data_IF_909421881696
#
_entry.id   IF_909421881696
#
_cell.length_a   1.000
_cell.length_b   1.000
_cell.length_c   1.000
_cell.angle_alpha   90.00
_cell.angle_beta   90.00
_cell.angle_gamma   90.00
#
_symmetry.space_group_name_H-M   'P 1'
#
loop_
_entity.id
_entity.type
_entity.pdbx_description
1 polymer ?
#
# COMPACT_ATOMS: atom_id res chain seq x y z
N UNK A 1 -52.39 33.42 -21.30
CA UNK A 1 -52.17 32.15 -20.17
C UNK A 1 -50.59 32.19 -19.93
N UNK A 2 -50.42 32.58 -18.77
CA UNK A 2 -49.21 31.94 -18.88
C UNK A 2 -48.66 30.90 -17.90
N UNK A 3 -47.63 30.09 -17.52
CA UNK A 3 -46.39 30.87 -18.00
C UNK A 3 -45.24 29.55 -17.96
N UNK A 4 -44.01 29.59 -18.24
CA UNK A 4 -43.33 28.19 -18.31
C UNK A 4 -42.36 28.36 -17.40
N UNK A 5 -42.31 27.50 -16.51
CA UNK A 5 -41.20 27.35 -15.36
C UNK A 5 -40.00 27.55 -15.17
N UNK A 6 -39.03 28.77 -15.59
CA UNK A 6 -37.15 28.89 -15.55
C UNK A 6 -37.56 29.67 -13.85
N UNK A 7 -36.68 28.40 -13.10
CA UNK A 7 -36.24 28.49 -12.12
C UNK A 7 -34.64 29.40 -12.39
N UNK A 8 -34.72 30.72 -11.35
CA UNK A 8 -33.60 31.87 -11.31
C UNK A 8 -33.87 31.99 -9.74
N UNK A 9 -32.81 32.20 -9.44
CA UNK A 9 -32.39 32.74 -8.38
C UNK A 9 -31.83 31.29 -7.28
N UNK A 10 -31.35 32.11 -6.18
CA UNK A 10 -31.02 33.03 -5.55
C UNK A 10 -29.31 32.51 -4.88
N UNK A 11 -28.38 33.93 -4.85
CA UNK A 11 -27.21 33.06 -4.69
C UNK A 11 -26.86 33.94 -3.23
N UNK A 12 -26.73 33.18 -2.41
CA UNK A 12 -26.50 33.31 -0.28
C UNK A 12 -25.59 33.28 -0.27
N UNK A 13 -24.53 34.48 -0.07
CA UNK A 13 -23.36 34.62 0.57
C UNK A 13 -23.80 34.83 1.76
N UNK A 14 -22.15 34.48 2.65
CA UNK A 14 -21.67 34.77 4.16
C UNK A 14 -20.83 33.29 4.92
N UNK A 15 -19.86 34.02 5.09
CA UNK A 15 -19.45 35.04 5.76
C UNK A 15 -18.41 35.70 5.87
N UNK A 16 -17.61 36.33 5.49
CA UNK A 16 -16.62 37.21 5.27
C UNK A 16 -16.36 37.34 6.90
N UNK A 17 -14.90 37.19 7.30
CA UNK A 17 -14.40 37.79 8.71
C UNK A 17 -13.38 38.42 8.34
N UNK A 18 -13.13 39.83 7.61
CA UNK A 18 -12.52 40.72 7.86
C UNK A 18 -11.70 41.20 9.53
N UNK A 19 -11.10 40.30 9.87
CA UNK A 19 -9.90 41.00 10.89
C UNK A 19 -9.06 41.76 10.33
N UNK A 20 -9.25 43.20 11.53
CA UNK A 20 -8.47 44.42 10.69
C UNK A 20 -7.03 44.23 10.78
N UNK A 21 -6.33 44.78 9.93
CA UNK A 21 -4.85 45.09 9.62
C UNK A 21 -3.97 45.48 11.13
N UNK A 22 -3.04 44.04 11.35
CA UNK A 22 -2.19 44.51 12.09
C UNK A 22 -0.84 43.24 11.20
N UNK A 23 0.13 44.33 10.94
CA UNK A 23 1.48 43.43 10.40
C UNK A 23 2.02 42.18 11.26
N UNK A 24 1.65 41.24 10.26
CA UNK A 24 2.49 40.05 10.29
C UNK A 24 2.59 39.17 9.28
N UNK A 25 3.57 39.01 8.85
CA UNK A 25 3.14 37.84 7.95
C UNK A 25 2.78 36.20 8.34
N UNK A 26 1.94 35.90 8.65
CA UNK A 26 1.83 35.01 9.37
C UNK A 26 1.90 33.77 8.29
N UNK A 27 2.45 32.90 8.21
CA UNK A 27 2.81 31.69 7.56
C UNK A 27 1.12 31.31 7.29
N UNK A 28 0.41 31.11 6.16
CA UNK A 28 -1.17 31.13 5.85
C UNK A 28 -0.64 29.50 5.84
N UNK A 29 -1.56 28.88 6.45
CA UNK A 29 -1.52 27.25 6.00
C UNK A 29 -2.94 26.40 5.32
N UNK A 30 -2.58 25.81 3.98
CA UNK A 30 -3.89 25.20 3.08
C UNK A 30 -3.57 23.85 3.46
N UNK A 31 -4.81 23.27 3.23
CA UNK A 31 -5.13 21.89 3.58
C UNK A 31 -5.64 21.57 2.19
N UNK A 32 -5.19 20.62 1.52
CA UNK A 32 -5.46 20.12 -0.03
C UNK A 32 -6.17 18.52 -0.16
N UNK A 33 -6.99 18.31 0.03
CA UNK A 33 -7.38 16.85 0.24
C UNK A 33 -8.21 16.63 -1.18
N UNK A 34 -7.39 15.43 -2.05
CA UNK A 34 -8.07 14.54 -3.31
C UNK A 34 -9.07 13.61 -2.47
N UNK A 35 -10.41 13.85 -3.35
CA UNK A 35 -11.63 12.98 -3.35
C UNK A 35 -11.21 12.26 -3.71
N UNK A 36 -11.48 10.39 -3.06
CA UNK A 36 -11.14 9.51 -3.95
C UNK A 36 -9.84 8.75 -3.82
N UNK A 37 -9.29 9.53 -3.28
CA UNK A 37 -7.63 8.89 -2.89
C UNK A 37 -7.83 7.72 -2.44
N UNK A 38 -7.95 7.10 -1.36
CA UNK A 38 -7.91 6.04 -0.74
C UNK A 38 -8.56 4.98 -2.16
N UNK A 39 -9.87 5.14 -2.95
CA UNK A 39 -10.69 4.20 -3.64
C UNK A 39 -9.10 3.75 -5.14
N UNK A 40 -8.81 4.91 -5.59
CA UNK A 40 -7.69 4.93 -6.76
C UNK A 40 -6.62 4.17 -6.09
N UNK A 41 -5.54 4.46 -4.85
CA UNK A 41 -4.69 3.19 -4.66
C UNK A 41 -5.11 2.16 -4.31
N UNK A 42 -6.09 1.85 -3.58
CA UNK A 42 -7.12 0.38 -3.92
C UNK A 42 -6.65 -0.34 -5.28
N UNK A 43 -7.41 0.35 -6.00
CA UNK A 43 -7.76 0.28 -7.42
C UNK A 43 -6.38 -0.13 -8.28
N UNK A 44 -5.45 0.97 -8.02
CA UNK A 44 -4.15 0.55 -8.55
C UNK A 44 -3.20 -0.49 -8.32
N UNK A 45 -2.93 -1.16 -6.99
CA UNK A 45 -2.62 -2.30 -6.47
C UNK A 45 -2.77 -3.25 -6.77
N UNK A 46 -4.78 -3.54 -6.66
CA UNK A 46 -5.44 -4.35 -7.30
C UNK A 46 -5.10 -4.78 -8.82
N UNK A 47 -4.87 -3.42 -9.71
CA UNK A 47 -4.22 -3.71 -11.44
C UNK A 47 -2.93 -4.22 -11.31
N UNK A 48 -2.12 -3.68 -10.61
CA UNK A 48 -0.50 -3.76 -10.23
C UNK A 48 -0.39 -5.50 -10.01
N UNK A 49 -1.29 -6.16 -9.39
CA UNK A 49 -1.31 -7.58 -9.05
C UNK A 49 -2.01 -7.94 -9.84
N UNK A 50 -2.92 -7.48 -10.55
CA UNK A 50 -3.53 -8.58 -11.96
C UNK A 50 -3.05 -8.93 -13.22
N UNK A 51 -1.71 -7.50 -13.32
CA UNK A 51 -0.84 -7.56 -14.36
C UNK A 51 0.74 -8.23 -13.65
N UNK A 52 0.81 -8.80 -12.60
CA UNK A 52 2.07 -8.99 -12.15
C UNK A 52 3.15 -7.84 -12.00
N UNK A 53 3.03 -6.46 -11.98
CA UNK A 53 3.81 -5.89 -11.81
C UNK A 53 4.18 -5.43 -10.47
N UNK A 54 5.62 -5.35 -10.36
CA UNK A 54 6.03 -5.18 -8.60
C UNK A 54 6.06 -6.21 -8.16
N UNK A 55 5.55 -6.85 -8.24
CA UNK A 55 5.43 -8.48 -7.74
C UNK A 55 6.86 -8.89 -7.37
N UNK A 56 7.10 -9.12 -5.38
CA UNK A 56 8.35 -9.24 -5.30
C UNK A 56 8.32 -10.09 -3.98
N UNK A 57 6.74 -11.23 -4.64
CA UNK A 57 6.68 -12.13 -3.25
C UNK A 57 5.81 -13.08 -3.99
N UNK A 58 6.36 -14.44 -3.55
CA UNK A 58 5.20 -15.81 -3.86
C UNK A 58 4.66 -16.60 -2.83
N UNK A 59 3.30 -16.68 -2.63
CA UNK A 59 3.03 -17.79 -1.62
C UNK A 59 2.40 -18.66 -2.74
N UNK A 60 3.12 -20.41 -2.25
CA UNK A 60 2.56 -21.07 -2.38
C UNK A 60 1.48 -21.96 -1.55
N UNK A 61 0.72 -22.37 -1.82
CA UNK A 61 -0.18 -23.82 -1.03
C UNK A 61 -0.75 -24.32 -1.98
N UNK A 62 -1.01 -25.80 -1.59
CA UNK A 62 -1.70 -26.62 -2.11
C UNK A 62 -1.55 -26.66 -3.78
N UNK A 63 0.13 -26.89 -4.02
CA UNK A 63 0.09 -27.31 -5.61
C UNK A 63 0.14 -26.04 -6.49
N UNK A 64 -0.56 -25.18 -5.92
CA UNK A 64 -0.45 -23.52 -6.38
C UNK A 64 0.39 -22.51 -5.84
N UNK A 65 0.30 -21.35 -6.76
CA UNK A 65 1.22 -20.69 -6.13
C UNK A 65 0.35 -19.16 -6.65
N UNK A 66 0.79 -18.57 -5.61
CA UNK A 66 -0.69 -16.57 -5.92
C UNK A 66 1.17 -15.75 -5.83
N UNK A 67 1.32 -14.88 -7.22
CA UNK A 67 2.33 -13.57 -6.96
C UNK A 67 1.81 -12.17 -6.21
N UNK A 68 2.38 -11.36 -5.23
CA UNK A 68 2.11 -10.44 -4.85
C UNK A 68 3.18 -9.65 -4.07
N UNK A 69 2.51 -8.69 -3.70
CA UNK A 69 3.67 -7.40 -3.11
C UNK A 69 3.87 -7.63 -1.67
N UNK A 70 5.13 -7.67 -1.31
CA UNK A 70 5.58 -7.57 0.04
C UNK A 70 4.93 -6.36 1.11
N UNK A 71 4.79 -5.08 0.15
CA UNK A 71 4.25 -4.13 1.18
C UNK A 71 2.93 -4.17 1.48
N UNK A 72 2.14 -4.80 0.65
CA UNK A 72 0.47 -5.22 1.09
C UNK A 72 -0.06 -6.00 1.73
N UNK A 73 0.96 -7.12 1.56
CA UNK A 73 0.74 -8.46 2.89
C UNK A 73 1.28 -7.77 3.86
N UNK A 74 1.98 -7.39 4.26
CA UNK A 74 2.70 -6.35 5.31
C UNK A 74 2.12 -5.47 5.82
N UNK A 75 0.98 -4.54 4.89
CA UNK A 75 0.37 -3.39 5.84
C UNK A 75 -0.51 -4.75 6.20
N UNK A 76 -1.22 -5.19 6.11
CA UNK A 76 -2.52 -6.23 6.37
C UNK A 76 -2.29 -7.33 7.31
N UNK A 77 -1.09 -7.92 7.31
CA UNK A 77 -0.62 -9.08 8.37
C UNK A 77 0.87 -8.36 8.93
N UNK A 78 0.31 -8.40 10.26
CA UNK A 78 1.72 -8.90 11.18
C UNK A 78 2.46 -9.76 11.19
N UNK A 79 2.23 -11.01 10.69
CA UNK A 79 3.02 -12.25 10.79
C UNK A 79 3.54 -12.07 9.14
N UNK A 80 3.20 -11.39 8.30
CA UNK A 80 3.41 -11.55 6.86
C UNK A 80 4.48 -10.37 7.11
N UNK A 81 4.56 -9.33 7.54
CA UNK A 81 5.09 -8.53 7.84
C UNK A 81 6.39 -8.74 8.78
N UNK A 82 6.54 -9.38 9.58
CA UNK A 82 7.86 -9.96 10.50
C UNK A 82 8.33 -10.78 9.84
N UNK A 83 7.55 -11.87 9.09
CA UNK A 83 8.47 -13.06 8.35
C UNK A 83 9.67 -12.52 6.93
N UNK A 84 8.49 -11.44 6.60
CA UNK A 84 8.82 -11.48 4.87
C UNK A 84 10.51 -9.82 5.12
N UNK A 85 10.03 -8.94 6.56
CA UNK A 85 11.27 -8.23 7.19
C UNK A 85 12.62 -8.86 7.23
N UNK A 86 12.41 -9.57 7.69
CA UNK A 86 13.74 -10.76 7.91
C UNK A 86 14.88 -11.21 6.85
N UNK A 87 14.06 -11.40 5.64
CA UNK A 87 13.98 -12.37 4.46
C UNK A 87 14.71 -11.22 3.19
N UNK A 88 16.41 -11.74 3.47
CA UNK A 88 17.33 -10.82 2.84
C UNK A 88 17.08 -11.22 1.02
N UNK A 89 16.12 -12.19 0.66
CA UNK A 89 15.70 -12.32 -0.67
C UNK A 89 14.73 -11.25 -1.42
N UNK A 90 15.80 -11.42 -2.71
CA UNK A 90 14.90 -10.67 -3.53
C UNK A 90 13.45 -10.65 -3.53
N UNK A 91 13.14 -12.22 -3.95
CA UNK A 91 11.74 -12.98 -4.22
C UNK A 91 12.02 -14.18 -3.42
N UNK A 92 11.16 -14.00 -2.36
CA UNK A 92 10.84 -15.22 -1.71
C UNK A 92 9.68 -16.22 -1.51
N UNK A 93 9.89 -17.02 -1.45
CA UNK A 93 8.57 -18.38 -1.98
C UNK A 93 8.16 -18.66 -0.13
N UNK A 94 6.89 -17.87 0.20
CA UNK A 94 6.24 -18.37 1.21
C UNK A 94 5.25 -19.90 1.14
N UNK A 95 5.68 -21.39 1.73
CA UNK A 95 4.79 -22.10 1.63
C UNK A 95 4.17 -21.56 2.96
N UNK A 96 2.55 -22.37 2.45
CA UNK A 96 1.36 -22.27 3.66
C UNK A 96 0.96 -23.49 3.74
N UNK A 97 1.01 -24.34 4.90
CA UNK A 97 0.65 -25.61 4.72
C UNK A 97 -0.70 -25.67 5.15
N UNK A 98 -1.36 -26.60 4.99
CA UNK A 98 -2.79 -26.70 5.90
C UNK A 98 -3.86 -25.30 5.45
N UNK A 99 -3.56 -24.88 4.75
CA UNK A 99 -4.14 -24.00 3.59
C UNK A 99 -4.65 -23.71 2.12
N UNK A 100 -5.80 -24.40 1.86
CA UNK A 100 -6.77 -24.87 0.59
C UNK A 100 -6.68 -23.60 -0.26
N UNK A 101 -6.46 -23.48 -0.98
CA UNK A 101 -6.56 -22.76 -2.65
C UNK A 101 -7.43 -21.16 -2.71
N UNK A 102 -8.87 -21.86 -2.29
CA UNK A 102 -9.58 -20.75 -2.57
C UNK A 102 -9.28 -19.65 -1.29
N UNK A 103 -9.49 -19.91 0.17
CA UNK A 103 -9.25 -19.23 1.06
C UNK A 103 -8.11 -18.54 0.92
N UNK A 104 -7.10 -18.93 0.43
CA UNK A 104 -5.86 -18.14 0.66
C UNK A 104 -6.57 -17.05 -0.60
N UNK A 105 -6.45 -17.13 -1.72
CA UNK A 105 -7.04 -16.65 -2.70
C UNK A 105 -8.25 -15.08 -2.40
N UNK A 106 -9.13 -16.02 -1.79
CA UNK A 106 -9.94 -14.70 -0.78
C UNK A 106 -9.24 -14.10 -0.36
N UNK A 107 -8.68 -14.52 0.94
CA UNK A 107 -7.77 -13.77 1.74
C UNK A 107 -7.06 -12.33 1.29
N UNK A 108 -6.23 -12.97 0.02
CA UNK A 108 -5.49 -12.08 -0.49
C UNK A 108 -5.87 -11.03 -1.12
N UNK A 109 -7.45 -11.40 -2.09
CA UNK A 109 -7.95 -10.25 -2.47
C UNK A 109 -8.78 -9.46 -1.37
N UNK A 110 -9.01 -10.24 -0.55
CA UNK A 110 -9.66 -8.91 0.60
C UNK A 110 -8.80 -8.05 1.32
N UNK A 111 -7.10 -8.39 1.51
CA UNK A 111 -5.73 -7.70 1.25
C UNK A 111 -5.60 -6.51 0.44
N UNK A 112 -6.16 -6.87 -0.63
CA UNK A 112 -6.16 -5.78 -2.07
C UNK A 112 -7.27 -5.07 -2.31
N UNK A 113 -8.14 -5.55 -1.76
CA UNK A 113 -9.54 -4.65 -2.36
C UNK A 113 -10.47 -3.82 -1.05
N UNK A 114 -10.19 -4.48 0.26
CA UNK A 114 -10.48 -4.45 1.26
C UNK A 114 -11.78 -4.83 1.55
N UNK A 115 -12.51 -5.73 0.51
CA UNK A 115 -13.89 -6.10 0.83
C UNK A 115 -14.17 -7.49 -0.28
N UNK A 116 -14.31 -8.72 0.07
CA UNK A 116 -14.88 -9.65 -0.90
C UNK A 116 -15.95 -10.30 -0.52
N UNK A 117 -16.93 -10.43 -1.79
CA UNK A 117 -18.15 -11.83 -1.61
C UNK A 117 -17.80 -13.02 -1.52
N UNK A 118 -17.96 -13.71 -0.74
CA UNK A 118 -18.40 -15.19 -0.36
C UNK A 118 -19.19 -15.51 0.19
N UNK A 119 -19.91 -17.06 -0.32
CA UNK A 119 -20.66 -18.07 0.20
C UNK A 119 -20.53 -18.33 1.81
N UNK A 120 -21.40 -18.37 2.52
CA UNK A 120 -22.05 -18.77 3.58
C UNK A 120 -20.83 -19.70 4.12
N UNK A 121 -20.85 -21.21 3.91
CA UNK A 121 -20.06 -21.84 3.75
C UNK A 121 -18.36 -21.81 3.90
N UNK A 122 -18.04 -20.87 2.93
CA UNK A 122 -16.87 -20.44 2.82
C UNK A 122 -16.47 -19.63 3.79
N UNK A 123 -16.65 -18.76 4.58
CA UNK A 123 -16.57 -17.76 5.68
C UNK A 123 -16.15 -18.44 6.92
N UNK A 124 -16.47 -19.77 7.16
CA UNK A 124 -15.47 -20.24 8.73
C UNK A 124 -13.98 -20.86 8.15
N UNK A 125 -13.85 -21.45 7.20
CA UNK A 125 -12.47 -21.63 6.28
C UNK A 125 -11.60 -20.39 6.33
N UNK A 126 -12.57 -18.89 5.72
CA UNK A 126 -11.88 -18.34 5.45
C UNK A 126 -10.86 -17.25 6.49
N UNK A 127 -11.95 -17.08 8.03
CA UNK A 127 -11.69 -16.94 9.41
C UNK A 127 -10.61 -17.76 9.20
N UNK A 128 -10.58 -18.95 9.25
CA UNK A 128 -9.52 -19.85 10.12
C UNK A 128 -8.01 -19.27 9.40
N UNK A 129 -7.99 -19.31 8.34
CA UNK A 129 -6.53 -18.79 7.79
C UNK A 129 -6.59 -17.23 7.68
N UNK A 130 -7.34 -16.33 8.21
CA UNK A 130 -7.08 -15.20 8.19
C UNK A 130 -6.63 -14.94 9.40
N UNK A 131 -6.99 -15.79 10.47
CA UNK A 131 -6.49 -15.91 12.05
C UNK A 131 -4.87 -16.21 12.08
N UNK A 132 -4.76 -17.85 11.28
CA UNK A 132 -3.27 -18.28 11.13
C UNK A 132 -2.07 -17.30 10.62
N UNK A 133 -2.73 -16.63 9.66
CA UNK A 133 -2.07 -15.59 8.73
C UNK A 133 -2.12 -13.85 9.63
N UNK A 134 -3.13 -13.98 10.72
CA UNK A 134 -3.25 -12.72 11.89
C UNK A 134 -3.32 -11.23 10.72
N UNK A 135 -4.42 -11.25 9.87
CA UNK A 135 -4.72 -10.51 8.36
C UNK A 135 -6.03 -9.59 9.56
N UNK A 136 -5.67 -8.47 9.67
CA UNK A 136 -6.35 -7.52 10.10
C UNK A 136 -7.60 -6.64 9.44
N UNK A 137 -8.68 -6.90 10.24
CA UNK A 137 -10.12 -6.80 10.06
C UNK A 137 -10.44 -7.98 9.76
N UNK A 138 -10.01 -9.26 9.78
CA UNK A 138 -10.95 -11.00 9.51
C UNK A 138 -10.34 -11.63 10.75
N UNK A 139 -9.30 -11.35 11.76
CA UNK A 139 -8.48 -12.14 12.56
C UNK A 139 -9.39 -11.81 13.77
N UNK A 140 -9.64 -10.59 13.70
CA UNK A 140 -10.63 -9.97 15.06
C UNK A 140 -11.97 -10.63 15.31
N UNK A 141 -12.53 -10.80 14.22
CA UNK A 141 -13.99 -11.05 14.30
C UNK A 141 -14.34 -12.85 14.75
N UNK A 142 -13.03 -13.97 14.29
CA UNK A 142 -13.09 -14.82 14.60
C UNK A 142 -13.14 -15.33 16.25
N UNK A 143 -12.87 -14.24 17.00
CA UNK A 143 -13.10 -13.77 18.74
C UNK A 143 -14.06 -13.93 19.41
N UNK A 144 -15.21 -12.83 18.51
CA UNK A 144 -16.38 -13.38 19.27
C UNK A 144 -17.51 -13.85 18.76
N UNK A 145 -17.15 -14.32 17.42
CA UNK A 145 -18.37 -15.27 17.21
C UNK A 145 -18.52 -16.84 17.61
N UNK A 146 -17.32 -17.20 18.62
CA UNK A 146 -17.50 -18.70 19.09
C UNK A 146 -17.83 -18.85 20.38
N UNK A 147 -18.09 -17.48 21.35
CA UNK A 147 -18.60 -17.69 22.53
C UNK A 147 -19.78 -17.27 22.89
N UNK A 148 -20.78 -18.19 22.33
CA UNK A 148 -22.23 -18.30 22.41
C UNK A 148 -22.26 -18.10 24.45
N UNK A 149 -22.28 -16.87 24.78
CA UNK A 149 -22.40 -17.12 26.38
C UNK A 149 -22.98 -15.81 26.66
N UNK A 150 -24.53 -15.39 26.61
CA UNK A 150 -25.33 -14.43 27.21
C UNK A 150 -24.63 -13.45 28.21
N UNK A 151 -25.60 -12.39 27.44
CA UNK A 151 -25.13 -10.62 28.01
C UNK A 151 -26.21 -9.83 27.25
N UNK A 152 -27.13 -9.67 27.07
CA UNK A 152 -27.90 -8.83 26.15
C UNK A 152 -27.50 -7.33 26.37
N UNK A 153 -27.92 -6.59 25.13
CA UNK A 153 -28.25 -5.00 25.54
C UNK A 153 -29.02 -4.35 23.96
N UNK A 154 -30.50 -4.42 24.56
CA UNK A 154 -31.48 -4.39 23.71
C UNK A 154 -31.03 -3.19 22.90
N UNK A 155 -31.78 -2.07 21.88
CA UNK A 155 -31.54 -0.93 21.12
C UNK A 155 -32.68 -0.22 21.75
N UNK A 156 -32.19 0.98 21.81
CA UNK A 156 -33.16 2.11 22.51
C UNK A 156 -32.55 3.36 21.53
N UNK A 157 -33.46 3.62 20.27
CA UNK A 157 -34.04 5.06 19.70
C UNK A 157 -35.18 5.08 20.52
N UNK A 158 -35.01 6.43 20.72
CA UNK A 158 -35.98 7.87 20.39
C UNK A 158 -35.92 9.00 21.00
N UNK A 159 -35.27 10.19 20.95
CA UNK A 159 -35.37 11.74 21.54
C UNK A 159 -35.92 12.07 22.95
N UNK A 160 -35.20 12.45 23.53
CA UNK A 160 -35.63 13.96 24.34
C UNK A 160 -34.73 15.12 24.25
N UNK A 161 -34.78 16.13 23.75
CA UNK A 161 -35.17 17.84 23.61
C UNK A 161 -34.11 18.25 24.83
N UNK A 162 -33.36 18.14 24.87
CA UNK A 162 -32.77 19.28 25.74
C UNK A 162 -31.56 20.58 25.52
N UNK A 163 -31.98 21.97 25.41
CA UNK A 163 -31.30 23.10 25.52
C UNK A 163 -29.52 22.90 25.54
N UNK A 164 -28.62 23.25 24.83
CA UNK A 164 -27.27 23.88 25.74
C UNK A 164 -27.09 25.32 26.15
N UNK A 165 -27.25 25.79 27.31
CA UNK A 165 -26.95 26.75 27.74
C UNK A 165 -25.49 27.09 27.94
N UNK A 166 -24.95 28.35 27.62
CA UNK A 166 -23.70 28.23 27.60
C UNK A 166 -22.67 28.46 28.55
N UNK A 167 -21.71 27.73 28.45
CA UNK A 167 -20.49 27.94 29.85
C UNK A 167 -18.98 28.04 29.36
N UNK A 168 -18.17 28.53 29.71
CA UNK A 168 -17.12 29.04 28.93
C UNK A 168 -15.70 27.87 29.51
N UNK A 169 -14.86 27.94 28.75
CA UNK A 169 -13.90 26.90 28.72
C UNK A 169 -12.90 28.09 29.86
N UNK A 170 -12.75 26.86 30.70
CA UNK A 170 -11.38 26.19 31.82
C UNK A 170 -10.13 26.26 31.32
N UNK A 171 -8.95 27.09 31.31
CA UNK A 171 -7.68 26.53 31.15
C UNK A 171 -6.86 25.58 31.46
N UNK A 172 -6.21 24.76 30.69
CA UNK A 172 -5.01 23.69 31.55
C UNK A 172 -3.81 24.29 31.41
N UNK A 173 -3.43 24.36 33.26
CA UNK A 173 -2.08 24.57 33.20
C UNK A 173 -1.32 23.74 32.87
N UNK A 174 0.18 24.09 32.37
CA UNK A 174 1.15 23.33 32.47
C UNK A 174 2.35 22.72 32.86
N UNK A 175 3.11 21.44 33.19
CA UNK A 175 4.40 21.78 34.47
C UNK A 175 5.85 22.15 33.28
N UNK A 176 6.75 22.58 33.75
CA UNK A 176 7.27 23.06 33.79
C UNK A 176 8.89 22.18 33.38
N UNK A 177 9.55 22.58 32.21
CA UNK A 177 11.01 22.52 32.28
C UNK A 177 12.25 22.33 33.30
N UNK A 178 12.80 21.16 32.89
CA UNK A 178 14.17 21.23 33.59
C UNK A 178 15.26 20.82 32.49
N UNK A 179 16.28 22.24 32.44
CA UNK A 179 16.88 22.11 31.06
C UNK A 179 18.57 21.75 31.78
N UNK A 180 18.97 20.05 31.54
CA UNK A 180 20.60 20.28 31.33
C UNK A 180 21.15 20.85 29.95
N UNK A 181 22.01 21.09 30.48
CA UNK A 181 22.95 22.00 29.50
C UNK A 181 24.43 20.75 29.32
N UNK A 182 24.72 20.43 28.14
CA UNK A 182 25.94 20.19 27.46
C UNK A 182 26.21 20.92 26.50
N UNK A 183 28.07 21.57 26.09
CA UNK A 183 28.07 22.33 25.57
C UNK A 183 29.13 21.18 24.28
N UNK A 184 29.42 21.73 23.15
CA UNK A 184 29.80 21.12 22.19
C UNK A 184 31.48 21.29 22.51
N UNK A 185 32.11 19.89 21.65
CA UNK A 185 33.70 20.92 20.85
C UNK A 185 33.77 20.12 19.66
N UNK A 186 34.68 21.18 19.03
CA UNK A 186 35.58 20.99 18.02
C UNK A 186 36.96 20.88 18.18
N UNK A 187 37.28 19.55 17.07
CA UNK A 187 38.73 19.89 16.53
C UNK A 187 39.99 19.17 16.68
N UNK A 188 40.46 18.29 16.78
CA UNK A 188 41.67 17.48 16.27
C UNK A 188 43.28 17.56 17.33
N UNK A 189 43.98 17.18 17.43
CA UNK A 189 45.34 16.83 16.71
C UNK A 189 45.59 15.60 15.76
N UNK A 190 46.41 15.40 14.72
CA UNK A 190 47.34 14.48 14.51
C UNK A 190 48.36 14.25 14.74
N UNK A 191 49.07 12.81 15.14
CA UNK A 191 50.85 12.87 14.80
C UNK A 191 51.06 11.20 14.08
N UNK A 192 51.79 10.98 13.00
CA UNK A 192 52.92 10.35 12.15
C UNK A 192 53.30 9.10 13.29
N UNK A 193 53.62 8.64 12.35
CA UNK A 193 55.16 7.85 11.58
C UNK A 193 54.93 6.69 10.99
N UNK A 194 55.29 6.70 9.60
CA UNK A 194 56.28 6.01 8.90
C UNK A 194 56.59 4.49 9.49
N UNK A 195 56.96 3.69 8.74
CA UNK A 195 57.35 3.04 7.08
C UNK A 195 57.01 1.89 6.86
N UNK A 196 57.38 1.12 5.28
CA UNK A 196 57.92 0.43 4.87
C UNK A 196 57.34 -1.39 5.10
N UNK A 197 56.88 -1.72 4.05
CA UNK A 197 57.56 -2.83 3.50
C UNK A 197 56.78 -3.60 2.63
N UNK A 198 56.95 -3.67 1.58
CA UNK A 198 56.56 -5.52 0.36
C UNK A 198 54.92 -6.09 0.08
N UNK A 199 54.26 -5.82 -1.16
CA UNK A 199 54.62 -6.77 -2.01
C UNK A 199 53.87 -6.57 -3.08
N UNK A 200 54.25 -6.35 -4.36
CA UNK A 200 53.92 -6.54 -5.64
C UNK A 200 53.39 -7.80 -6.08
N UNK A 201 51.54 -7.44 -6.54
CA UNK A 201 51.18 -8.26 -7.75
C UNK A 201 50.55 -7.69 -8.68
N UNK A 202 50.72 -7.27 -9.88
CA UNK A 202 49.77 -7.03 -11.02
C UNK A 202 49.38 -8.50 -11.66
N UNK A 203 48.16 -8.37 -11.78
CA UNK A 203 47.18 -8.92 -12.63
C UNK A 203 45.51 -8.29 -12.56
N UNK A 204 44.95 -7.56 -14.07
CA UNK A 204 43.77 -7.65 -14.21
C UNK A 204 42.92 -8.98 -14.78
N UNK A 205 42.45 -9.52 -14.18
CA UNK A 205 41.49 -10.66 -14.50
C UNK A 205 40.65 -9.82 -15.57
N UNK A 206 40.75 -10.18 -16.49
CA UNK A 206 39.89 -9.93 -18.42
C UNK A 206 39.12 -10.80 -18.13
N UNK A 207 37.75 -10.31 -17.58
CA UNK A 207 36.10 -10.65 -17.95
C UNK A 207 36.12 -11.03 -19.28
N UNK A 208 36.23 -12.18 -19.84
CA UNK A 208 35.55 -12.77 -21.03
C UNK A 208 34.25 -12.88 -21.33
N UNK A 209 33.92 -11.73 -21.91
CA UNK A 209 32.99 -11.87 -22.55
C UNK A 209 31.98 -13.23 -23.60
N UNK A 210 31.52 -14.12 -22.72
CA UNK A 210 30.44 -14.72 -23.68
C UNK A 210 29.79 -13.75 -24.40
N UNK A 211 29.43 -14.18 -25.97
CA UNK A 211 28.28 -14.01 -26.45
C UNK A 211 26.98 -14.35 -26.19
N UNK A 212 25.97 -13.70 -26.69
CA UNK A 212 24.12 -14.15 -25.77
C UNK A 212 23.98 -15.56 -26.76
N UNK A 213 23.05 -16.26 -26.05
CA UNK A 213 22.42 -17.53 -26.54
C UNK A 213 21.99 -17.58 -28.18
N UNK A 214 22.01 -17.68 -29.12
CA UNK A 214 21.46 -17.61 -30.23
C UNK A 214 19.78 -17.91 -30.17
N UNK A 215 19.07 -17.03 -30.47
CA UNK A 215 17.50 -16.97 -30.24
C UNK A 215 17.22 -18.38 -31.14
N UNK A 216 16.07 -18.86 -30.41
CA UNK A 216 15.40 -20.03 -30.87
C UNK A 216 15.05 -19.80 -31.96
N UNK A 217 15.15 -20.53 -33.22
CA UNK A 217 14.65 -20.95 -34.77
C UNK A 217 13.44 -20.25 -35.20
N UNK A 218 12.36 -20.79 -34.45
CA UNK A 218 11.01 -20.16 -34.57
C UNK A 218 10.71 -19.15 -34.28
N UNK A 219 11.53 -18.01 -33.52
CA UNK A 219 11.08 -16.83 -33.54
C UNK A 219 11.70 -15.96 -34.42
N UNK A 220 13.25 -16.62 -35.09
CA UNK A 220 13.97 -16.31 -36.71
C UNK A 220 13.04 -16.12 -37.50
N UNK A 221 12.18 -17.16 -37.55
CA UNK A 221 11.07 -17.72 -38.85
C UNK A 221 9.73 -16.99 -38.65
N UNK A 222 9.13 -16.88 -37.73
CA UNK A 222 8.47 -15.70 -37.56
C UNK A 222 8.26 -14.50 -37.67
N UNK A 223 9.61 -13.82 -37.45
CA UNK A 223 9.82 -12.46 -38.11
C UNK A 223 10.08 -12.10 -39.58
N UNK A 224 10.68 -13.07 -40.12
CA UNK A 224 10.66 -13.26 -41.55
C UNK A 224 9.31 -13.32 -42.26
N UNK A 225 8.92 -14.27 -41.79
CA UNK A 225 7.11 -14.98 -42.85
C UNK A 225 6.34 -13.27 -42.29
N UNK A 226 6.71 -12.21 -41.14
CA UNK A 226 6.07 -11.17 -41.16
C UNK A 226 6.57 -10.09 -41.47
N UNK A 227 7.99 -9.79 -41.97
CA UNK A 227 8.39 -8.98 -43.05
C UNK A 227 8.21 -9.38 -44.65
N UNK A 228 7.58 -10.72 -45.15
CA UNK A 228 7.50 -11.28 -46.48
C UNK A 228 5.42 -10.43 -46.71
N UNK A 229 4.99 -10.78 -45.72
CA UNK A 229 4.03 -10.44 -45.29
C UNK A 229 3.20 -8.88 -45.89
N UNK A 230 4.30 -8.10 -44.84
CA UNK A 230 4.28 -6.78 -44.85
C UNK A 230 4.50 -6.46 -46.67
N UNK A 231 5.53 -6.68 -47.34
CA UNK A 231 6.61 -6.51 -48.38
C UNK A 231 5.11 -6.82 -49.41
N UNK A 232 4.21 -7.51 -48.97
CA UNK A 232 3.35 -8.35 -50.33
C UNK A 232 2.14 -7.34 -50.09
N UNK A 233 1.90 -7.18 -49.18
CA UNK A 233 0.80 -6.09 -48.74
C UNK A 233 0.82 -4.64 -49.25
N UNK A 234 2.39 -4.07 -48.98
CA UNK A 234 2.61 -2.70 -49.65
C UNK A 234 2.68 -2.76 -51.17
N UNK A 235 3.09 -3.79 -51.95
CA UNK A 235 3.12 -4.19 -52.99
C UNK A 235 1.65 -3.96 -54.17
N UNK A 236 0.62 -4.91 -53.09
CA UNK A 236 -0.79 -4.51 -53.60
C UNK A 236 -1.19 -2.98 -53.55
N UNK A 237 -0.59 -2.37 -52.55
CA UNK A 237 -1.52 -0.93 -52.46
C UNK A 237 -0.49 0.11 -53.34
N UNK A 238 0.18 -0.33 -54.49
CA UNK A 238 0.71 0.44 -55.67
C UNK A 238 0.11 0.13 -57.21
N UNK A 239 -0.61 -1.11 -57.50
CA UNK A 239 -1.09 -0.87 -58.08
C UNK A 239 -2.98 -0.50 -58.25
#
# INVERSE_FOLDING_TARGET
MQPTNGSKDVPSAAAEKTCGATGGSGNQQFCLRWNNYQSNLTNVFDQLLQNGTFVDVTIACDGHTLKAHKIVLSACSPYFQSMLAENKCKHPIVILKDVQWPELRAVVDFMYKGEINVYQEQIGPLLRVAETLKVRGLADVSNEQLTGGGGGCEPQAAATVVTPTAVAPESPKQPARKRHRLSPPAASPESVVSDMGSSSADTPLNLHHMPPPPAPHHLQQQAQSQLSHVHQHHQQQQQ
#
